data_IF_625362646379
#
_entry.id   IF_625362646379
#
_cell.length_a   1.000
_cell.length_b   1.000
_cell.length_c   1.000
_cell.angle_alpha   90.00
_cell.angle_beta   90.00
_cell.angle_gamma   90.00
#
_symmetry.space_group_name_H-M   'P 1'
#
loop_
_entity.id
_entity.type
_entity.pdbx_description
1 polymer ?
#
# COMPACT_ATOMS: atom_id res chain seq x y z
N UNK A 1 18.98 0.06 -7.91
CA UNK A 1 18.27 1.26 -6.77
C UNK A 1 17.44 1.77 -7.04
N UNK A 2 16.08 1.11 -6.51
CA UNK A 2 14.97 1.70 -6.64
C UNK A 2 15.10 3.01 -6.07
N UNK A 3 14.28 3.41 -6.98
CA UNK A 3 14.68 5.05 -6.54
C UNK A 3 12.98 5.06 -6.48
N UNK A 4 12.74 5.37 -5.05
CA UNK A 4 11.07 5.36 -4.49
C UNK A 4 10.52 6.73 -5.04
N UNK A 5 9.43 6.50 -5.56
CA UNK A 5 8.44 7.55 -5.91
C UNK A 5 8.35 8.44 -4.90
N UNK A 6 8.87 9.61 -5.16
CA UNK A 6 9.10 10.79 -5.01
C UNK A 6 7.01 10.93 -4.26
N UNK A 7 6.70 11.52 -5.40
CA UNK A 7 5.27 11.41 -5.12
C UNK A 7 4.37 10.69 -3.69
N UNK A 8 4.69 9.45 -3.56
CA UNK A 8 4.07 8.57 -2.64
C UNK A 8 5.33 8.75 -1.43
N UNK A 9 6.63 9.07 -1.30
CA UNK A 9 7.28 9.38 -0.20
C UNK A 9 6.98 10.90 0.24
N UNK A 10 6.32 11.54 -0.67
CA UNK A 10 5.59 13.17 -0.24
C UNK A 10 4.22 13.26 0.37
N UNK A 11 3.67 12.04 0.31
CA UNK A 11 2.32 11.79 1.26
C UNK A 11 2.44 11.63 2.41
N UNK A 12 3.87 11.06 3.08
CA UNK A 12 4.07 10.75 4.35
C UNK A 12 4.26 11.95 5.14
N UNK A 13 4.98 12.54 4.32
CA UNK A 13 5.70 14.41 4.92
C UNK A 13 4.54 15.20 5.29
N UNK A 14 4.57 15.16 6.90
CA UNK A 14 3.80 16.11 7.66
C UNK A 14 2.49 15.89 7.51
N UNK A 15 2.11 14.22 6.87
CA UNK A 15 0.69 13.88 6.78
C UNK A 15 -0.43 13.98 8.35
N UNK A 16 0.43 14.39 9.24
CA UNK A 16 -1.54 14.72 10.37
C UNK A 16 -1.20 16.09 9.91
N UNK A 17 -0.92 17.69 9.67
CA UNK A 17 -0.95 18.39 9.15
C UNK A 17 -1.89 18.50 8.35
N UNK A 18 -1.88 17.23 7.30
CA UNK A 18 -2.61 17.53 5.89
C UNK A 18 -3.29 17.15 6.04
N UNK A 19 -4.21 15.56 6.98
CA UNK A 19 -4.94 15.38 7.37
C UNK A 19 -5.96 16.52 8.31
N UNK A 20 -5.71 16.82 9.34
CA UNK A 20 -6.28 18.08 9.93
C UNK A 20 -6.85 18.71 8.79
N UNK A 21 -5.84 19.14 8.16
CA UNK A 21 -6.52 20.29 7.00
C UNK A 21 -7.66 20.01 5.91
N UNK A 22 -7.49 18.74 5.31
CA UNK A 22 -8.25 17.99 4.41
C UNK A 22 -8.92 16.25 4.93
N UNK A 23 -9.50 16.53 5.53
CA UNK A 23 -10.03 14.97 5.84
C UNK A 23 -10.03 13.70 4.73
N UNK A 24 -10.19 14.36 3.59
CA UNK A 24 -9.77 12.55 2.71
C UNK A 24 -8.48 12.75 1.94
N UNK A 25 -7.64 13.33 2.57
CA UNK A 25 -6.37 13.95 2.18
C UNK A 25 -5.43 12.43 1.77
N UNK A 26 -5.51 11.52 2.28
CA UNK A 26 -4.77 9.95 2.08
C UNK A 26 -5.82 9.65 0.47
N UNK A 27 -7.26 9.50 0.35
CA UNK A 27 -8.06 9.39 -0.62
C UNK A 27 -7.45 9.68 -1.71
N UNK A 28 -7.94 11.32 -1.68
CA UNK A 28 -6.99 12.29 -2.72
C UNK A 28 -5.63 11.88 -3.10
N UNK A 29 -4.84 11.69 -2.25
CA UNK A 29 -3.21 11.58 -2.83
C UNK A 29 -3.22 10.37 -3.40
N UNK A 30 -3.46 9.26 -2.70
CA UNK A 30 -3.34 8.07 -4.00
C UNK A 30 -4.58 8.28 -5.13
N UNK A 31 -5.76 8.64 -5.48
CA UNK A 31 -5.79 8.87 -6.97
C UNK A 31 -5.39 9.40 -7.45
N UNK A 32 -5.01 10.79 -6.71
CA UNK A 32 -3.84 11.54 -7.82
C UNK A 32 -2.81 10.82 -8.32
N UNK A 33 -2.48 9.64 -7.56
CA UNK A 33 -1.52 8.59 -8.29
C UNK A 33 -1.81 7.82 -8.91
N UNK A 34 -3.13 7.24 -8.85
CA UNK A 34 -3.78 5.84 -9.71
C UNK A 34 -4.17 6.22 -10.49
N UNK A 35 -5.31 7.95 -10.72
CA UNK A 35 -6.29 7.54 -11.53
C UNK A 35 -5.99 7.35 -12.86
N UNK A 36 -4.88 7.63 -13.47
CA UNK A 36 -4.64 7.47 -14.60
C UNK A 36 -3.95 6.13 -14.87
N UNK A 37 -3.09 5.05 -14.43
CA UNK A 37 -2.58 4.25 -14.59
C UNK A 37 -3.23 3.18 -15.30
N UNK A 38 -2.27 2.46 -16.37
CA UNK A 38 -3.18 1.39 -17.19
C UNK A 38 -2.69 0.23 -15.90
N UNK A 39 -3.67 -0.82 -16.40
CA UNK A 39 -2.97 -1.98 -15.76
C UNK A 39 -1.99 -2.74 -15.20
N UNK A 40 -1.38 -2.50 -16.73
CA UNK A 40 0.39 -3.21 -16.93
C UNK A 40 1.11 -1.95 -15.93
N UNK A 41 0.69 -0.42 -16.09
CA UNK A 41 1.48 0.53 -14.92
C UNK A 41 1.27 0.61 -13.82
N UNK A 42 -0.12 -0.14 -12.98
CA UNK A 42 -0.09 -0.30 -11.72
C UNK A 42 0.58 -1.64 -10.95
N UNK A 43 0.04 -2.52 -11.42
CA UNK A 43 1.03 -3.81 -11.54
C UNK A 43 2.67 -3.76 -11.57
N UNK A 44 2.94 -2.66 -11.86
CA UNK A 44 4.52 -1.66 -12.28
C UNK A 44 4.42 -1.42 -10.94
N UNK A 45 3.72 -0.70 -10.33
CA UNK A 45 4.12 0.41 -9.00
C UNK A 45 4.20 -0.64 -7.83
N UNK A 46 3.16 -1.75 -7.85
CA UNK A 46 3.33 -2.51 -6.30
C UNK A 46 4.71 -2.31 -5.63
N UNK A 47 5.62 -2.97 -6.25
CA UNK A 47 7.31 -2.65 -5.51
C UNK A 47 7.08 -1.43 -4.42
N UNK A 48 6.54 -0.46 -4.81
CA UNK A 48 6.88 1.15 -4.94
C UNK A 48 6.06 0.91 -3.38
N UNK A 49 4.77 0.70 -3.48
CA UNK A 49 4.01 0.41 -2.06
C UNK A 49 4.41 -0.41 -1.27
N UNK A 50 5.02 -1.69 -1.41
CA UNK A 50 5.10 -2.79 -0.65
C UNK A 50 7.13 -1.98 0.24
N UNK A 51 7.66 -1.40 -0.50
CA UNK A 51 8.93 -0.84 -0.22
C UNK A 51 8.36 0.35 1.01
N UNK A 52 7.13 0.93 0.94
CA UNK A 52 6.96 2.14 1.77
C UNK A 52 6.18 1.43 2.68
N UNK A 53 5.45 0.38 2.71
CA UNK A 53 4.91 -0.47 3.68
C UNK A 53 6.04 -0.52 5.00
N UNK A 54 6.95 -1.29 4.36
CA UNK A 54 8.25 -1.78 4.76
C UNK A 54 8.94 -0.96 5.88
N UNK A 55 8.56 0.26 5.11
CA UNK A 55 9.44 1.97 6.00
C UNK A 55 8.62 2.43 7.19
N UNK A 56 7.17 2.00 6.65
CA UNK A 56 6.25 3.10 7.78
C UNK A 56 6.35 2.45 9.53
N UNK A 57 6.00 3.31 10.54
CA UNK A 57 5.89 2.32 11.41
C UNK A 57 4.72 2.83 12.59
N UNK A 58 3.97 3.50 11.86
CA UNK A 58 2.62 4.36 12.30
C UNK A 58 1.21 3.59 11.80
N UNK A 59 0.63 3.11 12.50
CA UNK A 59 -0.45 1.88 12.51
C UNK A 59 -1.56 2.36 11.41
N UNK A 60 -2.15 3.51 11.57
CA UNK A 60 -3.09 4.20 11.00
C UNK A 60 -2.44 4.80 9.56
N UNK A 61 -1.33 4.75 9.07
CA UNK A 61 -0.53 5.32 7.82
C UNK A 61 -0.18 3.62 6.97
N UNK A 62 -0.03 2.75 7.41
CA UNK A 62 -0.11 1.16 7.54
C UNK A 62 -1.38 0.95 6.75
N UNK A 63 -2.31 1.32 7.65
CA UNK A 63 -3.68 0.67 7.42
C UNK A 63 -4.44 1.62 5.76
N UNK A 64 -3.61 2.48 5.99
CA UNK A 64 -4.03 3.48 4.60
C UNK A 64 -3.37 2.84 3.38
N UNK A 65 -2.13 2.59 3.20
CA UNK A 65 -1.30 2.05 2.56
C UNK A 65 -1.77 0.49 2.32
N UNK A 66 -2.18 0.00 2.99
CA UNK A 66 -2.14 -1.19 2.55
C UNK A 66 -3.88 -1.43 1.32
N UNK A 67 -4.89 -0.40 1.74
CA UNK A 67 -5.87 -0.14 0.91
C UNK A 67 -5.58 0.06 -0.26
N UNK A 68 -4.25 1.18 -0.14
CA UNK A 68 -3.75 1.41 -1.72
C UNK A 68 -3.30 0.55 -2.36
N UNK A 69 -2.60 -0.43 -1.54
CA UNK A 69 -1.76 -1.38 -2.20
C UNK A 69 -2.93 -2.39 -2.95
N UNK A 70 -4.13 -2.55 -2.10
CA UNK A 70 -5.70 -3.72 -2.49
C UNK A 70 -6.02 -2.60 -4.07
N UNK A 71 -6.17 -1.31 -4.10
CA UNK A 71 -6.64 -0.55 -4.69
C UNK A 71 -5.37 -0.69 -6.50
N UNK A 72 -4.36 -0.56 -6.59
CA UNK A 72 -3.36 -0.90 -7.17
C UNK A 72 -3.47 -2.42 -7.68
N UNK A 73 -3.46 -3.47 -6.93
CA UNK A 73 -4.16 -4.59 -7.35
C UNK A 73 -5.60 -4.68 -7.98
N UNK A 74 -6.03 -3.82 -7.52
CA UNK A 74 -7.47 -3.71 -8.33
C UNK A 74 -7.37 -3.18 -9.81
N UNK A 75 -6.64 -2.12 -9.92
CA UNK A 75 -6.85 -2.03 -11.41
C UNK A 75 -5.55 -2.55 -12.17
N UNK A 76 -4.62 -3.32 -11.38
CA UNK A 76 -3.68 -4.60 -12.39
C UNK A 76 -4.95 -5.44 -12.74
N UNK A 77 -5.75 -5.37 -12.64
CA UNK A 77 -6.86 -6.28 -12.92
C UNK A 77 -6.30 -7.68 -12.48
N UNK A 78 -5.60 -8.17 -11.56
CA UNK A 78 -4.84 -9.28 -11.57
C UNK A 78 -5.14 -9.42 -9.49
N UNK A 79 -5.18 -10.94 -9.57
CA UNK A 79 -5.15 -11.72 -8.17
C UNK A 79 -3.66 -12.53 -7.73
N UNK A 80 -2.67 -12.55 -9.44
CA UNK A 80 -1.36 -13.07 -9.27
C UNK A 80 -0.60 -11.84 -8.18
N UNK A 81 0.15 -12.76 -7.32
CA UNK A 81 1.00 -12.02 -6.43
C UNK A 81 2.09 -11.42 -7.23
N UNK A 82 2.46 -10.32 -6.72
CA UNK A 82 3.88 -10.01 -7.82
C UNK A 82 5.09 -10.22 -7.29
N UNK A 83 5.72 -10.32 -8.10
CA UNK A 83 6.87 -11.24 -7.50
C UNK A 83 7.50 -10.56 -6.29
N UNK A 84 7.94 -9.73 -6.40
CA UNK A 84 8.42 -8.37 -5.04
C UNK A 84 7.69 -8.35 -3.90
N UNK A 85 6.17 -8.91 -3.97
CA UNK A 85 5.51 -9.00 -3.10
C UNK A 85 5.57 -10.64 -2.56
N UNK A 86 5.67 -11.54 -3.03
CA UNK A 86 6.05 -13.32 -2.94
C UNK A 86 7.44 -13.26 -1.99
N UNK A 87 8.13 -12.30 -2.99
CA UNK A 87 9.65 -12.39 -2.03
C UNK A 87 9.72 -12.10 -0.78
N UNK A 88 8.62 -10.23 -0.45
CA UNK A 88 9.00 -9.50 0.99
C UNK A 88 7.71 -10.20 1.63
N UNK A 89 7.02 -11.60 1.22
CA UNK A 89 5.92 -12.29 2.23
C UNK A 89 5.87 -11.89 3.57
N UNK A 90 7.11 -12.72 4.08
CA UNK A 90 7.16 -13.28 5.23
C UNK A 90 7.85 -12.11 6.07
N UNK A 91 8.56 -11.25 5.41
CA UNK A 91 8.84 -10.20 5.79
C UNK A 91 7.93 -8.72 5.93
N UNK A 92 7.15 -8.61 5.31
CA UNK A 92 5.86 -7.95 5.32
C UNK A 92 4.81 -8.16 6.08
N UNK A 93 4.54 -9.77 5.97
CA UNK A 93 3.74 -10.30 7.43
C UNK A 93 4.19 -9.71 8.88
N UNK A 94 5.72 -10.00 9.12
CA UNK A 94 6.43 -10.01 10.40
C UNK A 94 6.17 -8.32 10.76
N UNK A 95 6.60 -7.82 9.73
CA UNK A 95 6.29 -6.18 9.86
C UNK A 95 4.95 -5.97 10.34
N UNK A 96 3.93 -5.99 9.59
CA UNK A 96 2.94 -5.53 9.87
C UNK A 96 1.90 -6.37 11.19
N UNK A 97 1.73 -7.67 11.37
CA UNK A 97 1.31 -8.33 12.83
C UNK A 97 1.88 -7.45 14.12
N UNK A 98 2.61 -6.48 14.28
CA UNK A 98 3.06 -5.81 15.17
C UNK A 98 1.89 -4.09 15.15
N UNK A 99 1.30 -4.35 14.15
CA UNK A 99 0.02 -3.14 14.27
C UNK A 99 -0.94 -3.93 14.47
N UNK A 100 -1.87 -3.48 15.70
CA UNK A 100 -3.47 -4.00 15.26
C UNK A 100 -4.58 -4.57 14.46
N UNK A 101 -4.85 -2.90 14.01
CA UNK A 101 -5.76 -2.38 13.54
C UNK A 101 -5.26 -2.70 11.98
N UNK A 102 -4.67 -2.52 11.57
CA UNK A 102 -3.49 -3.02 10.27
C UNK A 102 -3.73 -4.43 9.82
N UNK A 103 -2.98 -5.41 11.40
CA UNK A 103 -3.17 -7.05 10.87
C UNK A 103 -4.25 -7.34 10.74
N UNK A 104 -5.26 -6.82 11.76
CA UNK A 104 -6.61 -7.45 11.92
C UNK A 104 -7.27 -7.64 11.16
N UNK A 105 -7.26 -6.51 9.89
CA UNK A 105 -8.19 -5.63 8.81
C UNK A 105 -7.32 -5.78 8.02
N UNK A 106 -7.21 -5.10 7.06
CA UNK A 106 -6.47 -4.62 5.80
C UNK A 106 -5.67 -5.40 5.34
N UNK A 107 -4.97 -6.30 6.17
CA UNK A 107 -4.03 -7.26 5.67
C UNK A 107 -4.49 -8.40 5.97
N UNK A 108 -5.49 -8.63 6.07
CA UNK A 108 -6.32 -10.01 6.08
C UNK A 108 -7.54 -9.81 4.73
N UNK A 109 -7.81 -8.51 4.61
CA UNK A 109 -8.25 -7.68 3.12
C UNK A 109 -7.26 -8.37 1.75
N UNK A 110 -5.98 -7.88 2.04
CA UNK A 110 -5.35 -8.25 1.23
C UNK A 110 -4.68 -9.79 0.80
N UNK A 111 -4.82 -10.17 1.96
CA UNK A 111 -4.51 -11.78 1.86
C UNK A 111 -6.36 -12.39 1.47
N UNK A 112 -7.68 -12.18 1.50
CA UNK A 112 -8.31 -12.42 0.63
C UNK A 112 -8.36 -12.09 -0.67
N UNK A 113 -7.83 -10.82 -1.03
CA UNK A 113 -8.02 -10.43 -2.57
C UNK A 113 -6.90 -10.99 -3.38
N UNK A 114 -5.85 -11.57 -3.08
CA UNK A 114 -4.74 -12.02 -3.23
C UNK A 114 -5.04 -13.77 -2.77
N UNK A 115 -5.59 -14.11 -2.55
CA UNK A 115 -6.48 -15.55 -2.48
C UNK A 115 -5.12 -16.74 -2.02
N UNK A 116 -4.84 -15.83 -0.84
CA UNK A 116 -3.19 -16.49 -0.06
C UNK A 116 -4.10 -17.46 1.02
N UNK A 117 -3.79 -18.40 1.11
CA UNK A 117 -4.07 -19.18 1.76
C UNK A 117 -3.54 -19.40 3.56
N UNK A 118 -4.19 -19.41 4.35
CA UNK A 118 -3.87 -19.02 5.76
C UNK A 118 -2.93 -19.97 6.56
#
# INVERSE_FOLDING_TARGET
>A
MIIMDKKLIGIYDNWQDKLDAEEWYFSNAFELISKDMSSESAFNYIPEVIDMLLKLDEDYLIWETLYFLIEIYSIAETTQIHPILEKNWSVLREHIQKYEDSYSTPYQELKRFLRVKN
#
